data_IF_573033763368
#
_entry.id   IF_573033763368
#
_cell.length_a   1.000
_cell.length_b   1.000
_cell.length_c   1.000
_cell.angle_alpha   90.00
_cell.angle_beta   90.00
_cell.angle_gamma   90.00
#
_symmetry.space_group_name_H-M   'P 1'
#
loop_
_entity.id
_entity.type
_entity.pdbx_description
1 polymer ?
#
# COMPACT_ATOMS: atom_id res chain seq x y z
N UNK A 1 2.85 -8.88 -6.57
CA UNK A 1 1.48 -7.92 -6.46
C UNK A 1 1.69 -6.98 -5.60
N UNK A 2 2.50 -6.02 -6.43
CA UNK A 2 2.23 -4.40 -5.68
C UNK A 2 1.72 -3.77 -6.55
N UNK A 3 0.28 -2.68 -5.43
CA UNK A 3 -0.15 -1.89 -6.18
C UNK A 3 0.40 -0.78 -5.87
N UNK A 4 -0.16 0.29 -6.75
CA UNK A 4 0.17 1.45 -6.84
C UNK A 4 -1.20 2.23 -7.52
N UNK A 5 -1.59 3.43 -6.41
CA UNK A 5 -2.18 3.88 -6.88
C UNK A 5 -1.94 5.42 -7.11
N UNK A 6 -1.78 5.88 -8.52
CA UNK A 6 -1.42 7.17 -8.82
C UNK A 6 -2.83 8.25 -8.60
N UNK A 7 -1.97 9.42 -8.07
CA UNK A 7 -2.86 10.54 -7.76
C UNK A 7 -3.86 11.04 -8.99
N UNK A 8 -5.09 11.58 -8.58
CA UNK A 8 -6.17 12.32 -10.07
C UNK A 8 -7.20 11.25 -10.34
N UNK A 9 -6.63 9.86 -10.89
CA UNK A 9 -7.66 9.37 -11.73
C UNK A 9 -7.77 7.98 -11.32
N UNK A 10 -9.08 7.43 -11.45
CA UNK A 10 -9.60 5.98 -10.45
C UNK A 10 -9.03 4.85 -10.85
N UNK A 11 -7.52 5.07 -11.17
CA UNK A 11 -6.72 3.69 -12.06
C UNK A 11 -5.95 3.31 -10.92
N UNK A 12 -5.73 2.15 -10.91
CA UNK A 12 -4.23 1.84 -10.48
C UNK A 12 -3.62 0.92 -11.47
N UNK A 13 -2.40 0.90 -10.84
CA UNK A 13 -1.11 0.51 -11.35
C UNK A 13 -1.16 -0.55 -10.90
N UNK A 14 -1.01 -1.67 -11.61
CA UNK A 14 -0.63 -3.14 -11.28
C UNK A 14 0.30 -4.23 -12.05
N UNK A 15 1.26 -4.93 -11.78
CA UNK A 15 1.31 -6.01 -11.98
C UNK A 15 0.78 -7.18 -11.99
N UNK A 16 -0.19 -7.43 -12.89
CA UNK A 16 -0.69 -8.72 -13.22
C UNK A 16 -1.04 -9.55 -14.65
N UNK A 17 -1.97 -10.62 -14.87
CA UNK A 17 -2.25 -11.36 -15.61
C UNK A 17 -3.71 -11.04 -16.24
N UNK A 18 -3.60 -10.77 -17.90
CA UNK A 18 -4.77 -10.10 -18.50
C UNK A 18 -5.22 -11.40 -19.11
N UNK A 19 -6.52 -11.44 -19.79
CA UNK A 19 -7.09 -12.71 -21.00
C UNK A 19 -7.31 -11.18 -21.94
N UNK A 20 -6.61 -11.23 -22.95
CA UNK A 20 -6.44 -10.10 -24.08
C UNK A 20 -7.96 -10.87 -24.97
N UNK A 21 -8.18 -10.26 -25.98
CA UNK A 21 -9.09 -10.22 -27.12
C UNK A 21 -9.09 -11.45 -27.72
N UNK A 22 -7.89 -12.14 -27.70
CA UNK A 22 -7.99 -13.58 -28.35
C UNK A 22 -8.45 -14.31 -27.16
N UNK A 23 -8.61 -14.18 -26.10
CA UNK A 23 -8.38 -14.99 -24.72
C UNK A 23 -7.27 -15.81 -24.18
N UNK A 24 -6.03 -15.52 -25.19
CA UNK A 24 -4.96 -15.53 -24.29
C UNK A 24 -4.81 -14.59 -22.95
N UNK A 25 -3.47 -15.38 -22.30
CA UNK A 25 -3.03 -14.73 -20.86
C UNK A 25 -1.88 -13.73 -20.91
N UNK A 26 -2.07 -12.36 -21.14
CA UNK A 26 -0.81 -11.60 -21.00
C UNK A 26 -0.26 -11.24 -19.36
N UNK A 27 1.20 -11.46 -19.59
CA UNK A 27 1.50 -10.42 -18.11
C UNK A 27 2.04 -9.27 -18.70
N UNK A 28 1.95 -8.07 -17.52
CA UNK A 28 1.92 -6.72 -17.62
C UNK A 28 1.98 -6.31 -16.58
N UNK A 29 2.10 -4.64 -16.60
CA UNK A 29 1.63 -3.91 -15.94
C UNK A 29 0.89 -3.22 -16.52
N UNK A 30 -0.39 -2.93 -15.85
CA UNK A 30 -1.74 -2.62 -16.22
C UNK A 30 -1.92 -1.35 -15.60
N UNK A 31 -2.65 -0.28 -16.19
CA UNK A 31 -3.68 0.54 -15.89
C UNK A 31 -5.21 0.47 -15.51
N UNK A 32 -5.31 0.14 -14.39
CA UNK A 32 -6.42 -0.08 -14.24
C UNK A 32 -7.78 0.66 -13.89
N UNK A 33 -8.64 0.94 -14.86
CA UNK A 33 -9.96 1.80 -14.29
C UNK A 33 -10.44 0.71 -13.03
N UNK A 34 -10.98 1.44 -12.25
CA UNK A 34 -11.61 0.64 -10.90
C UNK A 34 -13.01 0.37 -11.61
N UNK A 35 -13.19 1.42 -12.49
CA UNK A 35 -15.00 0.47 -13.11
C UNK A 35 -14.68 -0.69 -14.54
N UNK A 36 -13.39 -1.48 -14.25
CA UNK A 36 -13.37 -2.70 -15.05
C UNK A 36 -12.52 -2.20 -16.29
N UNK A 37 -12.43 -1.64 -16.67
CA UNK A 37 -11.31 -1.23 -18.20
C UNK A 37 -10.09 -0.66 -17.43
N UNK A 38 -9.00 -1.65 -18.57
CA UNK A 38 -7.84 -1.44 -18.42
C UNK A 38 -7.00 -1.49 -19.87
N UNK A 39 -5.71 -1.52 -19.08
CA UNK A 39 -4.82 -0.65 -20.48
C UNK A 39 -3.40 -0.56 -20.55
N UNK A 40 -3.00 -1.77 -20.77
CA UNK A 40 -1.80 -2.13 -20.79
C UNK A 40 -0.21 -1.23 -21.31
N UNK A 41 0.69 -1.32 -19.65
CA UNK A 41 1.57 -0.32 -19.86
C UNK A 41 2.64 -1.15 -20.42
N UNK A 42 3.04 -1.77 -20.15
CA UNK A 42 4.26 -2.63 -19.90
C UNK A 42 4.26 -4.07 -20.10
N UNK A 43 4.81 -4.51 -21.29
CA UNK A 43 4.44 -6.01 -21.24
C UNK A 43 5.71 -6.71 -20.41
N UNK A 44 5.25 -8.09 -19.87
CA UNK A 44 6.36 -8.77 -19.15
C UNK A 44 6.14 -10.04 -19.35
N UNK A 45 7.57 -10.62 -19.37
CA UNK A 45 7.64 -12.07 -19.40
C UNK A 45 7.41 -12.75 -18.21
N UNK A 46 6.98 -14.52 -18.09
CA UNK A 46 6.73 -15.07 -17.00
C UNK A 46 8.05 -15.41 -16.57
N UNK A 47 8.80 -15.51 -16.93
CA UNK A 47 10.32 -15.82 -16.34
C UNK A 47 11.29 -14.52 -15.88
N UNK A 48 11.17 -13.04 -16.16
CA UNK A 48 11.98 -11.71 -16.05
C UNK A 48 11.61 -11.86 -14.84
N UNK A 49 12.79 -11.61 -13.52
CA UNK A 49 12.89 -10.50 -12.35
C UNK A 49 12.19 -9.02 -13.13
N UNK A 50 11.47 -8.50 -12.34
CA UNK A 50 11.35 -6.99 -12.64
C UNK A 50 11.06 -6.24 -11.07
N UNK A 51 11.27 -5.42 -11.11
CA UNK A 51 10.56 -3.86 -10.15
C UNK A 51 9.94 -3.36 -10.96
N UNK A 52 9.35 -2.02 -10.39
CA UNK A 52 8.53 -1.27 -11.00
C UNK A 52 8.29 -0.54 -9.58
N UNK A 53 7.85 1.22 -9.96
CA UNK A 53 7.21 2.28 -9.95
C UNK A 53 6.38 3.07 -10.03
N UNK A 54 5.73 3.81 -9.87
CA UNK A 54 4.58 4.31 -10.67
C UNK A 54 4.45 6.02 -10.01
N UNK A 55 4.65 7.34 -10.16
CA UNK A 55 4.65 8.02 -9.58
C UNK A 55 4.41 9.33 -10.35
N UNK A 56 3.51 10.43 -10.16
CA UNK A 56 3.58 11.51 -11.51
C UNK A 56 3.88 11.41 -12.49
N UNK A 57 2.78 10.63 -12.97
CA UNK A 57 3.01 9.77 -14.51
C UNK A 57 3.84 9.54 -14.93
N UNK A 58 5.24 9.15 -14.43
CA UNK A 58 6.29 8.43 -14.56
C UNK A 58 5.76 6.88 -13.72
N UNK A 59 5.77 5.81 -15.13
CA UNK A 59 6.39 4.83 -14.99
C UNK A 59 7.30 4.19 -15.19
N UNK A 60 8.21 3.55 -14.09
CA UNK A 60 10.18 3.44 -14.18
C UNK A 60 10.09 1.66 -14.21
N UNK A 61 10.18 0.73 -14.67
CA UNK A 61 10.10 -0.17 -14.69
C UNK A 61 12.04 -0.94 -14.77
N UNK A 62 12.22 -1.68 -13.64
CA UNK A 62 13.33 -2.38 -13.77
C UNK A 62 13.90 -3.80 -14.19
N UNK A 63 14.03 -4.10 -15.25
CA UNK A 63 14.25 -5.80 -15.97
C UNK A 63 15.51 -6.28 -15.92
N UNK A 64 15.74 -7.61 -15.48
CA UNK A 64 17.26 -8.00 -16.04
C UNK A 64 17.47 -8.22 -17.54
N UNK A 65 16.75 -8.52 -18.24
CA UNK A 65 16.84 -8.35 -19.83
C UNK A 65 16.05 -6.82 -20.14
N UNK A 66 17.27 -5.86 -20.92
CA UNK A 66 16.97 -4.72 -21.64
C UNK A 66 17.31 -5.03 -22.83
N UNK A 67 15.97 -5.50 -23.51
CA UNK A 67 15.86 -5.23 -24.65
C UNK A 67 14.96 -3.65 -25.14
N UNK A 68 15.50 -3.11 -26.16
CA UNK A 68 14.83 -1.72 -26.35
C UNK A 68 14.50 -0.66 -25.38
N UNK A 69 15.06 0.33 -25.10
CA UNK A 69 15.26 1.44 -24.40
C UNK A 69 14.52 2.76 -25.04
N UNK A 70 12.73 2.22 -25.31
CA UNK A 70 11.67 3.33 -25.85
C UNK A 70 11.54 3.81 -24.58
N UNK A 71 11.32 5.18 -24.60
CA UNK A 71 10.13 6.30 -23.73
C UNK A 71 9.08 5.97 -24.61
N UNK A 72 7.96 5.09 -24.17
CA UNK A 72 7.01 4.88 -24.82
C UNK A 72 6.13 5.83 -23.80
N UNK A 73 5.23 6.79 -24.21
CA UNK A 73 4.27 7.65 -23.89
C UNK A 73 2.62 6.47 -23.86
N UNK A 74 1.65 5.68 -22.67
CA UNK A 74 0.87 5.42 -23.26
C UNK A 74 -0.05 6.13 -21.88
N UNK A 75 -1.41 6.33 -22.76
CA UNK A 75 -2.35 7.04 -21.65
C UNK A 75 -1.90 8.15 -20.90
N UNK A 76 -1.29 9.09 -21.52
CA UNK A 76 -0.36 10.06 -21.03
C UNK A 76 0.11 9.78 -19.88
N UNK A 77 1.12 8.59 -19.97
CA UNK A 77 1.88 8.12 -18.50
C UNK A 77 3.17 7.70 -19.59
N UNK A 78 4.38 8.35 -18.98
CA UNK A 78 5.66 7.75 -19.12
C UNK A 78 6.29 7.08 -19.06
N UNK A 79 6.83 6.37 -19.95
CA UNK A 79 7.56 4.47 -18.84
C UNK A 79 8.85 4.93 -19.31
N UNK A 80 9.55 4.29 -18.47
CA UNK A 80 11.45 4.27 -18.37
C UNK A 80 11.60 2.94 -18.24
N UNK A 81 11.87 2.36 -19.26
CA UNK A 81 12.60 0.56 -18.75
C UNK A 81 14.40 0.90 -18.26
N UNK A 82 14.56 -0.22 -17.41
CA UNK A 82 16.20 0.25 -17.19
C UNK A 82 16.46 -1.06 -16.43
N UNK A 83 17.52 -1.25 -16.72
CA UNK A 83 18.39 -2.37 -16.46
C UNK A 83 18.13 -2.63 -14.81
N UNK A 84 17.77 -3.85 -14.43
CA UNK A 84 17.37 -4.27 -12.70
C UNK A 84 18.82 -4.10 -12.69
N UNK A 85 19.78 -2.86 -11.67
CA UNK A 85 20.99 -3.42 -10.87
C UNK A 85 20.78 -4.16 -9.45
N UNK A 86 20.96 -5.22 -8.97
CA UNK A 86 20.91 -6.09 -7.85
C UNK A 86 21.41 -5.02 -6.70
N UNK A 87 22.83 -4.55 -7.51
CA UNK A 87 23.33 -3.41 -6.37
C UNK A 87 23.31 -1.95 -6.91
N UNK A 88 22.30 -1.34 -6.14
CA UNK A 88 22.48 0.45 -5.76
C UNK A 88 23.88 0.47 -6.32
N UNK A 89 24.48 1.64 -6.38
CA UNK A 89 25.77 2.28 -6.44
C UNK A 89 25.75 2.69 -4.94
N UNK A 90 27.21 2.54 -4.11
CA UNK A 90 27.16 2.51 -2.75
C UNK A 90 26.44 4.02 -2.12
N UNK A 91 25.50 4.19 -1.08
CA UNK A 91 25.26 5.48 -0.76
C UNK A 91 23.93 5.93 -1.70
N UNK A 92 23.45 4.85 -2.67
CA UNK A 92 22.01 5.35 -2.96
C UNK A 92 20.57 4.59 -2.48
N UNK A 93 19.47 4.58 -2.47
CA UNK A 93 18.30 4.38 -2.53
C UNK A 93 17.37 4.72 -3.16
N UNK A 94 16.06 3.50 -3.65
CA UNK A 94 15.22 3.91 -4.34
C UNK A 94 14.14 4.68 -3.37
N UNK A 95 13.83 5.98 -4.12
CA UNK A 95 12.49 6.28 -3.33
C UNK A 95 11.30 6.14 -3.73
N UNK A 96 10.28 5.52 -2.75
CA UNK A 96 9.08 4.83 -2.88
C UNK A 96 7.78 5.55 -3.23
N UNK A 97 9.04 7.11 -3.47
CA UNK A 97 6.97 8.30 -3.57
C UNK A 97 7.91 8.94 -5.37
N UNK A 98 8.61 8.69 -5.32
CA UNK A 98 9.00 9.63 -6.94
C UNK A 98 9.57 8.77 -7.82
N UNK A 99 10.15 7.65 -7.74
CA UNK A 99 10.50 6.65 -8.31
C UNK A 99 11.98 6.87 -8.96
N UNK A 100 12.50 7.75 -8.12
CA UNK A 100 14.07 7.96 -8.25
C UNK A 100 15.06 7.42 -7.27
N UNK A 101 16.50 7.30 -7.74
CA UNK A 101 17.67 6.59 -6.95
C UNK A 101 18.01 8.27 -6.49
N UNK A 102 18.19 8.35 -5.19
CA UNK A 102 18.98 9.36 -4.42
C UNK A 102 20.04 8.66 -3.25
N UNK A 103 20.79 9.98 -3.16
CA UNK A 103 22.01 9.83 -2.40
C UNK A 103 21.24 9.12 -1.18
N UNK A 104 21.62 8.04 -0.09
CA UNK A 104 21.40 7.73 1.34
C UNK A 104 22.18 8.23 1.91
N UNK A 105 21.99 9.24 2.91
CA UNK A 105 22.91 9.43 4.48
C UNK A 105 22.57 8.21 5.03
N UNK A 106 23.52 7.91 5.70
CA UNK A 106 23.90 6.73 6.51
C UNK A 106 23.21 6.84 8.29
N UNK A 107 22.39 6.46 8.20
CA UNK A 107 21.46 6.15 9.63
C UNK A 107 19.88 7.33 9.18
N UNK A 108 19.76 7.38 7.58
CA UNK A 108 18.26 7.63 7.16
C UNK A 108 17.27 6.54 6.22
N UNK A 109 16.09 7.07 6.38
CA UNK A 109 14.92 6.40 5.91
C UNK A 109 14.53 7.18 4.69
N UNK A 110 14.85 6.85 3.63
CA UNK A 110 14.36 8.42 2.87
C UNK A 110 12.66 8.33 2.33
N UNK A 111 11.97 9.03 2.67
CA UNK A 111 10.70 9.39 3.07
C UNK A 111 10.89 11.34 2.50
N UNK A 112 10.12 10.87 0.97
CA UNK A 112 10.11 11.69 0.69
C UNK A 112 9.38 13.21 0.82
N UNK A 113 9.01 13.98 1.50
CA UNK A 113 8.12 15.18 1.46
C UNK A 113 8.00 16.24 0.43
N UNK A 114 7.11 16.84 0.26
CA UNK A 114 6.62 17.16 -1.00
C UNK A 114 7.90 18.42 -1.44
N UNK A 115 8.68 18.86 -0.34
CA UNK A 115 9.89 20.13 -0.64
C UNK A 115 11.05 19.47 -1.08
N UNK A 116 11.32 18.17 -0.85
CA UNK A 116 12.64 17.33 -0.33
C UNK A 116 12.94 17.41 1.09
N UNK A 117 12.36 17.45 2.15
CA UNK A 117 12.76 17.13 3.34
C UNK A 117 12.95 15.47 3.70
N UNK A 118 13.47 14.86 4.81
CA UNK A 118 13.75 13.55 4.58
C UNK A 118 13.60 12.87 6.05
N UNK A 119 12.82 11.93 6.46
CA UNK A 119 12.53 11.28 7.83
C UNK A 119 13.99 10.79 8.59
N UNK A 120 14.68 11.41 9.62
CA UNK A 120 15.71 10.18 10.20
C UNK A 120 14.98 9.34 10.68
N UNK A 121 15.57 7.65 10.87
CA UNK A 121 15.58 6.79 11.34
C UNK A 121 16.85 6.37 11.28
N UNK A 122 17.62 5.83 12.73
CA UNK A 122 18.65 5.03 12.88
C UNK A 122 18.43 3.61 12.29
N UNK A 123 18.83 3.34 11.37
CA UNK A 123 18.77 2.08 10.77
C UNK A 123 21.04 1.60 10.86
N UNK A 124 20.82 0.97 11.55
CA UNK A 124 22.37 0.05 11.42
C UNK A 124 22.62 -0.39 10.32
N UNK A 125 23.70 -0.62 10.16
CA UNK A 125 24.39 -0.76 8.56
C UNK A 125 24.80 -2.24 8.47
N UNK A 126 24.06 -3.55 8.94
CA UNK A 126 24.16 -4.67 8.79
C UNK A 126 22.28 -5.27 8.69
N UNK A 127 22.36 -6.26 7.70
CA UNK A 127 20.71 -7.01 7.17
C UNK A 127 19.43 -6.14 7.06
N UNK A 128 18.90 -6.76 6.20
CA UNK A 128 17.62 -5.92 5.69
C UNK A 128 16.94 -7.06 7.12
N UNK A 129 16.42 -6.53 8.08
CA UNK A 129 16.01 -7.22 9.19
C UNK A 129 15.95 -5.58 9.95
N UNK A 130 14.27 -5.80 9.96
CA UNK A 130 13.99 -4.27 10.52
C UNK A 130 14.00 -4.37 12.16
N UNK A 131 15.65 -4.68 12.63
CA UNK A 131 16.10 -4.59 14.05
C UNK A 131 16.50 -3.39 13.73
N UNK A 132 16.14 -1.98 14.81
CA UNK A 132 16.85 -0.74 14.77
C UNK A 132 17.34 -0.87 16.12
N UNK A 133 18.49 -0.80 16.07
CA UNK A 133 19.63 -0.20 17.37
C UNK A 133 20.27 0.92 17.37
N UNK A 134 19.53 1.57 18.05
CA UNK A 134 20.05 3.07 18.68
C UNK A 134 19.31 3.20 20.05
N UNK A 135 20.19 3.90 20.81
CA UNK A 135 19.70 3.84 22.43
C UNK A 135 19.11 5.08 22.76
N UNK A 136 18.44 5.81 21.82
CA UNK A 136 17.19 7.13 22.26
C UNK A 136 16.39 6.51 21.29
N UNK A 137 14.84 7.08 21.89
CA UNK A 137 13.61 6.16 21.40
C UNK A 137 12.63 6.90 20.96
N UNK A 138 13.23 8.01 19.93
CA UNK A 138 11.81 8.53 19.32
C UNK A 138 12.43 8.63 17.58
N UNK A 139 11.27 8.91 16.72
CA UNK A 139 11.77 8.99 15.23
C UNK A 139 11.58 10.61 15.18
N UNK A 140 12.95 11.32 14.51
CA UNK A 140 12.99 12.31 14.21
C UNK A 140 12.45 12.62 12.37
N UNK A 141 11.76 13.95 12.18
CA UNK A 141 12.29 14.57 10.65
C UNK A 141 13.57 15.18 10.88
N UNK A 142 14.19 15.18 9.70
CA UNK A 142 15.22 16.31 9.30
C UNK A 142 15.28 16.95 8.29
N UNK A 143 15.49 18.54 8.62
CA UNK A 143 15.00 19.18 7.78
C UNK A 143 15.89 19.51 6.63
N UNK A 144 16.35 20.62 5.65
CA UNK A 144 17.26 21.06 4.68
C UNK A 144 18.79 21.62 4.89
N UNK A 145 18.33 22.02 6.56
CA UNK A 145 19.50 22.55 7.38
C UNK A 145 19.95 21.58 8.70
N UNK A 146 19.36 20.29 8.06
CA UNK A 146 19.80 19.19 9.28
C UNK A 146 19.50 19.44 10.78
N UNK A 147 18.23 20.26 10.90
CA UNK A 147 17.62 20.24 12.89
C UNK A 147 17.00 19.35 12.66
N UNK A 148 17.13 18.44 13.37
CA UNK A 148 16.21 17.19 13.73
C UNK A 148 14.81 17.93 14.29
N UNK A 149 13.72 17.76 14.18
CA UNK A 149 12.11 17.91 14.55
C UNK A 149 11.73 16.74 14.68
N UNK A 150 11.28 16.71 16.46
CA UNK A 150 10.79 15.72 17.06
C UNK A 150 9.22 15.55 16.56
N UNK A 151 8.68 14.12 15.38
CA UNK A 151 7.66 13.96 15.04
C UNK A 151 6.32 13.42 16.24
N UNK A 152 7.18 12.95 17.15
CA UNK A 152 6.35 12.24 18.02
C UNK A 152 5.87 10.77 17.63
N UNK A 153 6.71 10.23 17.13
CA UNK A 153 6.64 8.78 16.34
C UNK A 153 7.47 7.50 17.17
N UNK A 154 7.13 7.17 18.37
CA UNK A 154 8.03 6.37 18.88
C UNK A 154 8.71 5.26 18.08
N UNK A 155 10.48 5.22 17.82
CA UNK A 155 11.03 4.31 17.24
C UNK A 155 10.47 2.73 16.70
N UNK A 156 10.07 2.30 18.01
CA UNK A 156 9.33 1.10 17.81
C UNK A 156 8.38 0.96 16.69
N UNK A 157 7.67 1.80 16.25
CA UNK A 157 6.14 2.05 15.39
C UNK A 157 6.59 2.35 13.95
N UNK A 158 7.91 2.61 13.68
CA UNK A 158 8.13 2.58 12.32
C UNK A 158 8.05 1.88 11.46
N UNK A 159 7.44 2.03 10.49
CA UNK A 159 7.28 0.58 9.28
C UNK A 159 7.24 1.46 8.03
N UNK A 160 7.17 1.13 7.07
CA UNK A 160 7.54 1.50 5.57
C UNK A 160 6.09 2.27 5.78
N UNK A 161 5.78 3.37 5.39
CA UNK A 161 4.75 4.54 5.29
C UNK A 161 4.16 4.21 3.82
N UNK A 162 2.61 4.29 3.54
CA UNK A 162 2.08 4.94 2.77
C UNK A 162 1.61 5.85 2.48
N UNK A 163 1.51 6.55 1.44
CA UNK A 163 0.94 7.86 1.39
C UNK A 163 -0.31 8.16 0.94
N UNK A 164 -1.40 9.07 1.86
CA UNK A 164 -2.84 8.75 1.83
C UNK A 164 -3.17 10.52 0.93
N UNK A 165 -3.68 9.84 0.15
CA UNK A 165 -4.02 11.01 -0.63
C UNK A 165 -5.10 12.26 -0.36
N UNK A 166 -6.33 11.25 -0.03
CA UNK A 166 -7.22 12.25 0.72
C UNK A 166 -6.79 13.09 2.16
N UNK A 167 -5.70 12.35 2.87
CA UNK A 167 -5.11 13.00 4.42
C UNK A 167 -3.91 14.04 4.06
N UNK A 168 -3.94 13.85 2.63
CA UNK A 168 -2.21 14.55 2.41
C UNK A 168 -1.02 14.23 3.76
N UNK A 169 -0.85 13.03 3.57
CA UNK A 169 -0.36 12.55 4.70
C UNK A 169 0.33 11.23 4.68
N UNK A 170 1.23 10.31 5.55
CA UNK A 170 2.17 9.17 5.50
C UNK A 170 1.52 8.43 6.66
N UNK A 171 0.83 7.19 6.06
CA UNK A 171 0.50 6.69 7.18
C UNK A 171 1.31 5.19 7.74
N UNK A 172 1.46 4.95 8.78
CA UNK A 172 2.14 3.68 9.42
C UNK A 172 1.77 3.09 10.71
N UNK A 173 2.00 1.71 10.94
CA UNK A 173 1.22 1.29 12.24
C UNK A 173 2.55 -0.12 12.57
N UNK A 174 1.97 -0.60 13.79
CA UNK A 174 3.15 -1.41 14.30
C UNK A 174 1.67 -2.41 14.89
N UNK A 175 1.78 -3.47 14.59
CA UNK A 175 0.93 -4.12 15.89
C UNK A 175 1.80 -4.81 17.04
N UNK A 176 0.89 -4.92 18.08
CA UNK A 176 1.25 -5.41 19.27
C UNK A 176 -0.19 -5.71 19.81
N UNK A 177 -0.25 -7.10 19.75
CA UNK A 177 -0.92 -7.86 20.46
C UNK A 177 -2.04 -7.72 19.22
N UNK A 178 -3.12 -7.92 19.85
CA UNK A 178 -4.76 -7.37 19.63
C UNK A 178 -4.84 -5.52 18.68
N UNK A 179 -3.71 -4.69 18.82
CA UNK A 179 -3.53 -3.26 19.00
C UNK A 179 -2.49 -3.17 17.80
N UNK A 180 -3.50 -2.18 16.58
CA UNK A 180 -2.21 -1.55 15.94
C UNK A 180 -2.26 -0.10 16.60
N UNK A 181 -0.73 0.44 16.81
CA UNK A 181 -0.26 1.85 17.15
C UNK A 181 -0.37 2.46 15.61
N UNK A 182 -0.92 3.14 15.26
CA UNK A 182 -1.08 3.93 13.51
C UNK A 182 -0.45 5.50 14.45
N UNK A 183 -0.01 5.74 13.19
CA UNK A 183 0.63 7.04 12.68
C UNK A 183 0.37 7.66 11.99
N UNK A 184 0.12 8.90 12.12
CA UNK A 184 0.06 9.81 10.59
C UNK A 184 0.89 11.26 10.74
N UNK A 185 1.65 10.95 9.53
CA UNK A 185 2.46 12.23 9.70
C UNK A 185 2.09 13.23 8.49
N UNK A 186 1.15 13.91 8.66
CA UNK A 186 0.45 15.02 7.51
C UNK A 186 2.02 15.89 7.16
N UNK A 187 1.65 15.77 5.80
CA UNK A 187 2.66 16.63 5.03
C UNK A 187 2.56 18.02 4.87
N UNK A 188 1.82 19.08 4.85
CA UNK A 188 1.43 20.41 5.97
C UNK A 188 2.02 20.50 7.45
N UNK A 189 2.76 21.22 7.97
CA UNK A 189 3.32 21.53 8.83
C UNK A 189 4.19 20.22 9.80
N UNK A 190 4.33 19.44 9.01
CA UNK A 190 4.83 17.98 10.00
C UNK A 190 4.04 17.69 11.00
N UNK A 191 2.90 17.63 11.14
CA UNK A 191 2.26 17.26 12.48
C UNK A 191 1.96 16.05 12.31
N UNK A 192 2.14 15.09 13.67
CA UNK A 192 1.38 14.07 13.44
C UNK A 192 0.64 14.18 14.31
N UNK A 193 -0.13 12.63 13.90
CA UNK A 193 -1.04 12.22 15.17
C UNK A 193 -1.50 10.57 15.03
N UNK A 194 -1.14 10.74 16.57
CA UNK A 194 -0.69 8.60 16.88
C UNK A 194 -2.47 8.11 17.41
N UNK A 195 -2.53 7.20 16.98
CA UNK A 195 -3.59 6.19 17.56
C UNK A 195 -3.44 5.21 18.13
N UNK A 196 -4.04 4.26 19.53
CA UNK A 196 -4.04 2.98 19.84
C UNK A 196 -5.50 2.50 19.47
N UNK A 197 -5.17 1.73 18.69
CA UNK A 197 -6.60 1.04 18.20
C UNK A 197 -6.59 -0.93 18.74
N UNK A 198 -7.71 -1.33 19.26
CA UNK A 198 -7.72 -2.14 19.55
C UNK A 198 -8.69 -3.17 19.10
N UNK A 199 -8.57 -4.15 17.90
CA UNK A 199 -8.86 -4.94 17.33
C UNK A 199 -10.42 -6.67 18.52
N UNK A 200 -11.12 -7.00 17.55
CA UNK A 200 -11.69 -7.71 18.59
C UNK A 200 -11.13 -8.97 18.53
N UNK A 201 -12.29 -10.28 18.76
CA UNK A 201 -11.27 -11.62 19.28
C UNK A 201 -10.75 -12.51 18.08
N UNK A 202 -10.77 -11.90 17.12
CA UNK A 202 -10.77 -12.33 16.03
C UNK A 202 -9.32 -11.86 15.60
N UNK A 203 -8.37 -11.27 16.18
CA UNK A 203 -7.05 -10.69 16.07
C UNK A 203 -6.06 -11.37 16.92
N UNK A 204 -6.62 -11.74 18.07
CA UNK A 204 -6.03 -12.74 18.95
C UNK A 204 -5.18 -13.99 18.02
N UNK A 205 -6.47 -14.18 17.26
CA UNK A 205 -5.85 -15.74 16.76
C UNK A 205 -4.89 -15.61 15.67
N UNK A 206 -3.87 -16.78 15.17
CA UNK A 206 -3.02 -16.83 14.35
C UNK A 206 -3.27 -16.18 13.04
N UNK A 207 -2.13 -15.52 13.06
CA UNK A 207 -2.36 -14.85 11.06
C UNK A 207 -1.57 -13.33 11.50
N UNK A 208 -1.25 -13.31 10.37
CA UNK A 208 -1.02 -11.31 10.53
C UNK A 208 -1.97 -10.47 9.82
N UNK A 209 -2.18 -9.59 10.76
CA UNK A 209 -2.98 -8.06 10.07
C UNK A 209 -1.97 -7.27 9.31
N UNK A 210 -2.76 -6.77 8.16
CA UNK A 210 -2.12 -5.84 7.12
C UNK A 210 -3.63 -4.51 7.10
N UNK A 211 -2.93 -3.20 7.43
CA UNK A 211 -4.07 -2.21 7.66
C UNK A 211 -4.02 -1.38 6.58
N UNK A 212 -5.22 -0.92 6.00
CA UNK A 212 -5.16 -0.25 4.99
C UNK A 212 -5.91 1.05 4.99
N UNK A 213 -5.55 2.51 5.35
CA UNK A 213 -6.52 3.31 5.70
C UNK A 213 -7.34 4.01 4.96
N UNK A 214 -8.50 4.15 5.06
CA UNK A 214 -9.86 4.14 4.51
C UNK A 214 -10.11 5.97 4.57
N UNK A 215 -11.01 6.52 3.89
CA UNK A 215 -11.61 8.03 4.49
C UNK A 215 -12.00 7.76 5.64
N UNK A 216 -12.63 7.06 5.97
CA UNK A 216 -13.67 6.88 6.94
C UNK A 216 -13.99 6.15 8.02
N UNK A 217 -12.44 5.34 7.61
CA UNK A 217 -11.98 4.57 8.96
C UNK A 217 -10.58 3.36 8.65
N UNK A 218 -10.38 2.55 8.43
CA UNK A 218 -9.58 1.45 8.65
C UNK A 218 -10.38 0.15 7.49
N UNK A 219 -9.28 -0.70 5.92
CA UNK A 219 -9.66 -1.67 5.47
C UNK A 219 -8.31 -2.68 6.43
N UNK A 220 -9.01 -3.65 7.03
CA UNK A 220 -7.90 -4.82 7.20
C UNK A 220 -7.96 -5.98 6.90
N UNK A 221 -6.89 -6.46 6.24
CA UNK A 221 -6.72 -7.89 6.13
C UNK A 221 -6.07 -8.59 6.91
N UNK A 222 -6.95 -10.13 7.37
CA UNK A 222 -6.31 -10.61 8.44
C UNK A 222 -6.21 -12.28 7.01
N UNK A 223 -4.66 -12.25 7.70
CA UNK A 223 -4.32 -14.01 6.79
C UNK A 223 -4.05 -14.94 8.24
N UNK A 224 -5.13 -15.21 7.97
CA UNK A 224 -5.30 -16.72 8.61
C UNK A 224 -5.50 -17.70 7.75
N UNK A 225 -4.98 -18.64 8.12
CA UNK A 225 -5.74 -20.18 7.47
C UNK A 225 -7.01 -20.73 8.00
N UNK A 226 -7.52 -20.02 8.90
CA UNK A 226 -8.66 -21.12 9.61
C UNK A 226 -10.08 -20.32 8.45
N UNK A 227 -10.48 -21.51 8.11
CA UNK A 227 -11.68 -21.30 6.85
C UNK A 227 -12.94 -20.71 8.24
N UNK A 228 -13.18 -20.64 8.97
CA UNK A 228 -14.14 -20.47 9.92
C UNK A 228 -14.50 -18.65 9.69
N UNK A 229 -13.04 -18.01 9.52
CA UNK A 229 -12.97 -16.37 9.70
C UNK A 229 -12.81 -15.59 9.01
N UNK A 230 -13.49 -14.34 9.16
CA UNK A 230 -13.27 -12.97 7.97
C UNK A 230 -12.05 -12.77 7.71
N UNK A 231 -11.84 -13.01 6.43
CA UNK A 231 -10.62 -12.67 6.08
C UNK A 231 -10.18 -10.74 5.81
N UNK A 232 -11.54 -10.36 5.71
CA UNK A 232 -11.26 -8.32 5.45
C UNK A 232 -12.53 -8.06 6.17
N UNK A 233 -11.83 -7.15 7.05
CA UNK A 233 -12.62 -6.16 7.75
C UNK A 233 -12.81 -4.87 7.07
N UNK A 234 -13.70 -3.38 7.91
CA UNK A 234 -13.62 -2.31 7.48
C UNK A 234 -13.38 -2.47 9.05
N UNK A 235 -12.94 -1.25 9.70
CA UNK A 235 -13.44 -0.11 11.16
C UNK A 235 -13.48 0.54 10.87
N UNK A 236 -14.58 1.39 11.44
CA UNK A 236 -15.41 2.45 11.69
C UNK A 236 -15.61 2.64 13.14
N UNK A 237 -15.58 3.99 13.13
CA UNK A 237 -16.33 4.57 14.84
C UNK A 237 -16.47 2.90 16.06
N UNK A 238 -15.19 3.14 15.94
CA UNK A 238 -14.88 1.72 17.11
C UNK A 238 -15.24 0.66 16.86
N UNK A 239 -15.57 0.70 15.50
CA UNK A 239 -16.98 -0.95 15.35
C UNK A 239 -15.88 -1.83 13.89
N UNK A 240 -16.17 -2.82 14.25
CA UNK A 240 -15.88 -4.07 12.93
C UNK A 240 -17.08 -4.35 12.00
N UNK A 241 -16.76 -4.46 10.81
CA UNK A 241 -17.84 -5.27 9.90
C UNK A 241 -16.45 -5.89 9.16
N UNK A 242 -17.45 -7.52 8.82
CA UNK A 242 -17.41 -8.72 7.78
C UNK A 242 -16.83 -8.43 6.71
N UNK A 243 -16.20 -7.95 5.86
CA UNK A 243 -16.09 -7.72 4.52
C UNK A 243 -16.23 -9.05 3.39
N UNK A 244 -15.12 -9.79 3.71
CA UNK A 244 -14.87 -10.94 3.00
C UNK A 244 -14.59 -12.17 3.77
N UNK A 245 -14.76 -13.11 3.41
CA UNK A 245 -14.79 -14.73 3.55
C UNK A 245 -13.37 -15.55 3.19
N UNK A 246 -13.53 -15.48 1.98
CA UNK A 246 -12.02 -15.72 0.93
C UNK A 246 -10.56 -14.77 1.08
N UNK A 247 -10.05 -14.83 1.15
CA UNK A 247 -8.03 -14.84 1.45
C UNK A 247 -8.34 -13.71 0.33
N UNK A 248 -7.74 -12.61 1.16
CA UNK A 248 -7.54 -11.35 0.44
C UNK A 248 -5.84 -10.89 0.85
N UNK A 249 -5.00 -10.44 -0.09
CA UNK A 249 -4.55 -9.66 -0.29
C UNK A 249 -3.98 -8.27 -0.89
N UNK A 250 -3.00 -7.55 -0.29
CA UNK A 250 -2.31 -6.19 -0.93
C UNK A 250 -3.30 -4.98 -1.15
N UNK A 251 -4.00 -4.56 -0.07
CA UNK A 251 -5.15 -3.81 0.00
C UNK A 251 -4.33 -2.63 -0.43
N UNK A 252 -4.74 -1.59 -1.44
CA UNK A 252 -4.67 -0.43 -1.56
C UNK A 252 -5.83 0.53 -1.54
N UNK A 253 -5.62 2.20 -0.84
CA UNK A 253 -7.06 3.13 -0.91
C UNK A 253 -6.69 3.76 -2.61
N UNK A 254 -8.01 4.24 -2.91
CA UNK A 254 -7.99 4.89 -3.94
C UNK A 254 -7.86 6.49 -3.38
N UNK A 255 -6.79 7.26 -3.94
CA UNK A 255 -6.86 8.91 -3.22
C UNK A 255 -7.73 9.50 -2.75
N UNK A 256 -8.69 9.35 -3.24
CA UNK A 256 -9.93 9.60 -2.43
C UNK A 256 -10.64 8.88 -1.11
N UNK A 257 -9.93 7.92 -0.72
CA UNK A 257 -10.34 7.08 0.37
C UNK A 257 -11.44 6.46 0.15
N UNK A 258 -12.26 6.03 -1.02
CA UNK A 258 -13.53 5.95 -0.95
C UNK A 258 -13.52 4.50 -1.52
N UNK A 259 -12.62 3.72 -2.48
CA UNK A 259 -12.21 2.36 -2.84
C UNK A 259 -10.81 2.04 -2.76
N UNK A 260 -11.42 0.10 -2.37
CA UNK A 260 -9.92 -0.30 -2.00
C UNK A 260 -10.15 -1.50 -3.00
N UNK A 261 -8.68 -1.65 -3.36
CA UNK A 261 -8.88 -2.52 -4.36
C UNK A 261 -7.54 -3.55 -3.87
N UNK A 262 -7.76 -4.88 -3.83
CA UNK A 262 -7.24 -6.32 -3.28
C UNK A 262 -7.41 -7.34 -4.14
N UNK A 263 -6.40 -8.53 -4.07
CA UNK A 263 -5.97 -9.55 -4.64
C UNK A 263 -7.51 -10.47 -3.90
N UNK A 264 -8.17 -11.24 -4.55
CA UNK A 264 -9.13 -11.94 -3.99
C UNK A 264 -8.80 -13.25 -4.25
N UNK A 265 -8.55 -14.66 -3.90
CA UNK A 265 -8.60 -15.64 -4.22
C UNK A 265 -8.11 -16.74 -2.93
N UNK A 266 -8.06 -18.13 -2.90
CA UNK A 266 -6.63 -18.97 -2.71
C UNK A 266 -5.70 -19.02 -2.60
N UNK A 267 -5.03 -18.97 -1.71
CA UNK A 267 -2.95 -19.27 -2.59
C UNK A 267 -2.92 -20.49 -2.77
N UNK A 268 -3.77 -21.59 -2.55
CA UNK A 268 -3.06 -23.05 -2.90
C UNK A 268 -4.25 -23.63 -3.94
N UNK A 269 -4.90 -23.15 -4.33
CA UNK A 269 -5.89 -23.45 -5.31
C UNK A 269 -5.23 -22.83 -6.61
N UNK A 270 -4.60 -23.64 -7.60
CA UNK A 270 -4.50 -23.47 -8.87
C UNK A 270 -6.04 -23.40 -9.62
N UNK A 271 -6.88 -22.99 -9.81
CA UNK A 271 -7.84 -23.05 -10.34
C UNK A 271 -8.39 -23.46 -11.80
N UNK A 272 -7.18 -23.36 -12.46
CA UNK A 272 -7.04 -23.87 -13.58
C UNK A 272 -5.94 -23.98 -14.17
N UNK A 273 -5.81 -24.83 -15.39
CA UNK A 273 -4.75 -24.62 -16.55
C UNK A 273 -4.01 -23.54 -16.44
N UNK A 274 -4.63 -22.34 -16.16
CA UNK A 274 -4.04 -20.92 -16.25
C UNK A 274 -3.43 -20.58 -15.49
N UNK A 275 -3.09 -21.44 -13.78
CA UNK A 275 -2.05 -20.89 -12.90
C UNK A 275 -2.61 -19.34 -12.37
N UNK A 276 -4.20 -18.82 -12.32
CA UNK A 276 -4.44 -17.79 -11.60
C UNK A 276 -4.54 -18.17 -9.95
N UNK A 277 -4.04 -17.67 -9.25
CA UNK A 277 -4.64 -17.68 -7.88
C UNK A 277 -5.08 -16.48 -7.43
N UNK A 278 -5.58 -15.51 -7.86
CA UNK A 278 -6.10 -14.60 -7.44
C UNK A 278 -6.72 -13.42 -7.99
N UNK A 279 -8.08 -12.88 -8.23
CA UNK A 279 -8.35 -11.85 -8.57
C UNK A 279 -8.44 -10.71 -7.95
N UNK A 280 -8.33 -9.79 -8.98
CA UNK A 280 -8.92 -8.51 -8.57
C UNK A 280 -10.16 -8.22 -8.36
N UNK A 281 -10.36 -7.19 -7.16
CA UNK A 281 -11.75 -7.07 -6.71
C UNK A 281 -11.42 -5.35 -6.01
N UNK A 282 -12.67 -5.00 -6.50
CA UNK A 282 -12.85 -3.21 -6.14
C UNK A 282 -14.19 -3.12 -5.35
N UNK A 283 -13.51 -2.97 -3.54
CA UNK A 283 -14.80 -2.27 -2.50
C UNK A 283 -14.98 -1.01 -2.58
N UNK A 284 -15.87 -0.11 -2.38
CA UNK A 284 -16.48 0.90 -2.02
C UNK A 284 -17.22 1.10 -1.17
N UNK A 285 -15.52 1.84 0.15
CA UNK A 285 -15.83 1.44 1.28
C UNK A 285 -16.75 2.79 2.04
N UNK A 286 -16.94 3.93 1.25
CA UNK A 286 -17.60 4.78 1.26
C UNK A 286 -18.75 4.73 1.67
N UNK A 287 -19.48 3.78 0.04
CA UNK A 287 -20.59 3.27 -0.17
C UNK A 287 -21.05 2.48 0.79
N UNK A 288 -20.50 1.65 1.32
CA UNK A 288 -20.49 0.74 2.46
C UNK A 288 -20.45 1.05 3.87
N UNK A 289 -19.93 1.92 4.30
CA UNK A 289 -20.16 2.72 5.43
C UNK A 289 -21.41 3.08 5.16
N UNK A 290 -21.84 4.50 4.75
CA UNK A 290 -23.13 4.92 3.89
C UNK A 290 -24.47 3.80 4.30
N UNK A 291 -24.27 2.97 3.62
CA UNK A 291 -25.41 2.19 3.39
C UNK A 291 -25.92 1.20 4.98
N UNK A 292 -24.53 0.72 5.54
CA UNK A 292 -24.14 0.30 7.31
C UNK A 292 -24.82 1.24 8.13
N UNK A 293 -24.43 2.57 7.82
CA UNK A 293 -24.97 3.24 8.87
C UNK A 293 -26.85 3.79 8.76
N UNK A 294 -26.71 3.75 7.16
CA UNK A 294 -28.59 4.40 7.18
C UNK A 294 -29.18 3.02 8.23
N UNK A 295 -28.70 1.69 7.73
CA UNK A 295 -29.74 0.76 8.50
C UNK A 295 -29.47 0.65 9.93
N UNK A 296 -28.52 1.44 10.68
CA UNK A 296 -28.71 2.00 12.38
C UNK A 296 -29.80 3.15 12.34
N UNK A 297 -30.40 4.41 11.55
CA UNK A 297 -31.46 4.58 11.70
C UNK A 297 -32.62 4.67 11.61
N UNK A 298 -32.55 3.47 10.82
CA UNK A 298 -34.44 2.54 10.63
C UNK A 298 -34.09 1.57 12.40
N UNK A 299 -33.32 0.49 12.76
CA UNK A 299 -32.86 0.22 13.64
C UNK A 299 -33.40 1.10 15.13
N UNK A 300 -32.92 2.41 14.90
CA UNK A 300 -33.53 3.53 16.59
C UNK A 300 -35.02 3.47 16.20
N UNK A 301 -35.72 3.80 14.67
CA UNK A 301 -37.07 4.23 14.66
C UNK A 301 -37.79 2.92 14.65
N UNK A 302 -37.53 2.01 14.90
CA UNK A 302 -38.57 0.89 15.03
C UNK A 302 -38.70 -0.28 16.14
N UNK A 303 -37.63 0.55 17.48
CA UNK A 303 -37.95 0.42 18.57
C UNK A 303 -38.96 0.85 19.57
N UNK A 304 -39.73 1.76 18.83
CA UNK A 304 -40.98 2.91 19.35
C UNK A 304 -42.20 2.75 18.46
N UNK A 305 -42.56 1.43 17.66
CA UNK A 305 -43.57 0.77 17.90
C UNK A 305 -44.22 -0.43 17.97
#
# INVERSE_FOLDING_TARGET
MAAYIGSIINNLILDTIVKNNRGELEKGIYKVDLNGGHTKLFSLDFDVNFKYCYADGVLKVWTERVENLENVSVSGIKIYNEALSYKLPPGKQHSFSHCELKDSIEGYAIYYLNNGEYIKSYRSKSTISTSFKSNKGDVYLVDENGNEIDIGIKKGYLTDPEYVGYKNAYFGYRLVSRCGHLWWLYTEGWDSENEKLCFGEWSYSGGSITITPIRDGLFLEHHTTSNKKAKAYVYVNNREYKVEKNIVRGAVSSPDGCKVAYGFGDFNKIESKLKLRQYLKVFDSCKYIKSNDFLRFNDGLLKNF
#
